data_IF_444606232972
#
_entry.id   IF_444606232972
#
_cell.length_a   1.000
_cell.length_b   1.000
_cell.length_c   1.000
_cell.angle_alpha   90.00
_cell.angle_beta   90.00
_cell.angle_gamma   90.00
#
_symmetry.space_group_name_H-M   'P 1'
#
loop_
_entity.id
_entity.type
_entity.pdbx_description
1 polymer ?
#
# COMPACT_ATOMS: atom_id res chain seq x y z
N UNK A 1 -11.41 -16.51 0.56
CA UNK A 1 -10.18 -16.46 0.04
C UNK A 1 -9.59 -15.37 0.64
N UNK A 2 -8.11 -15.54 1.23
CA UNK A 2 -7.10 -15.07 1.97
C UNK A 2 -6.83 -13.41 1.48
N UNK A 3 -7.78 -12.78 2.46
CA UNK A 3 -7.12 -11.24 2.65
C UNK A 3 -5.75 -10.53 3.09
N UNK A 4 -4.52 -11.79 3.39
CA UNK A 4 -3.64 -11.82 4.00
C UNK A 4 -2.40 -12.33 2.55
N UNK A 5 -3.62 -12.73 1.71
CA UNK A 5 -2.44 -12.78 0.71
C UNK A 5 -2.72 -11.77 -0.55
N UNK A 6 -3.68 -11.27 -0.50
CA UNK A 6 -3.87 -9.94 -1.28
C UNK A 6 -2.58 -9.11 -0.79
N UNK A 7 -2.49 -8.70 0.34
CA UNK A 7 -1.83 -8.02 0.66
C UNK A 7 -0.60 -8.17 1.06
N UNK A 8 -0.16 -9.55 1.18
CA UNK A 8 1.43 -10.14 0.85
C UNK A 8 1.81 -9.79 -0.80
N UNK A 9 0.85 -10.03 -1.71
CA UNK A 9 0.98 -10.22 -3.58
C UNK A 9 1.51 -8.48 -3.14
N UNK A 10 0.38 -7.51 -2.71
CA UNK A 10 0.48 -5.90 -2.81
C UNK A 10 2.13 -5.95 -2.71
N UNK A 11 2.45 -5.85 -1.03
CA UNK A 11 3.86 -5.67 -0.77
C UNK A 11 4.91 -6.11 -1.76
N UNK A 12 4.85 -7.65 -2.26
CA UNK A 12 5.50 -8.11 -3.12
C UNK A 12 5.51 -7.18 -4.43
N UNK A 13 4.66 -7.01 -5.21
CA UNK A 13 4.43 -6.48 -6.11
C UNK A 13 4.66 -5.09 -6.36
N UNK A 14 4.83 -4.15 -5.08
CA UNK A 14 4.60 -2.82 -5.01
C UNK A 14 6.18 -2.17 -4.46
N UNK A 15 6.72 -3.53 -3.26
CA UNK A 15 7.58 -3.20 -2.95
C UNK A 15 8.93 -2.96 -4.26
N UNK A 16 9.78 -2.39 -4.17
CA UNK A 16 11.19 -2.35 -5.00
C UNK A 16 11.16 -1.71 -5.90
N UNK A 17 11.68 -2.31 -6.98
CA UNK A 17 11.73 -1.12 -8.71
C UNK A 17 10.50 -2.03 -9.43
N UNK A 18 9.09 -2.37 -9.60
CA UNK A 18 8.66 -2.97 -10.29
C UNK A 18 7.79 -2.43 -11.27
N UNK A 19 6.84 -2.17 -11.92
CA UNK A 19 6.12 -1.48 -12.65
C UNK A 19 4.82 -1.10 -11.74
N UNK A 20 4.50 -1.64 -10.71
CA UNK A 20 3.45 -0.96 -9.64
C UNK A 20 3.71 -0.33 -8.69
N UNK A 21 5.11 -0.53 -8.48
CA UNK A 21 5.76 0.25 -7.58
C UNK A 21 6.03 1.39 -7.93
N UNK A 22 6.57 1.57 -9.11
CA UNK A 22 6.34 3.17 -9.96
C UNK A 22 5.02 3.70 -10.34
N UNK A 23 4.00 3.09 -10.90
CA UNK A 23 2.63 4.09 -11.08
C UNK A 23 2.25 4.12 -9.59
N UNK A 24 2.18 3.38 -8.77
CA UNK A 24 2.07 3.72 -7.19
C UNK A 24 2.85 4.73 -6.64
N UNK A 25 3.57 4.81 -6.63
CA UNK A 25 4.43 5.43 -5.88
C UNK A 25 4.39 7.41 -6.69
N UNK A 26 4.19 7.06 -7.83
CA UNK A 26 3.55 8.36 -8.84
C UNK A 26 1.91 9.04 -8.27
N UNK A 27 0.83 8.14 -8.14
CA UNK A 27 -0.24 7.93 -8.02
C UNK A 27 -0.80 8.60 -6.40
N UNK A 28 0.07 8.05 -5.48
CA UNK A 28 -0.40 8.57 -3.94
C UNK A 28 -0.22 9.37 -3.58
N UNK A 29 0.55 10.97 -4.49
CA UNK A 29 0.19 12.19 -4.04
C UNK A 29 -0.88 12.69 -4.66
N UNK A 30 -1.81 11.78 -5.17
CA UNK A 30 -3.31 12.21 -5.65
C UNK A 30 -4.32 11.68 -5.02
N UNK A 31 -3.97 10.86 -3.65
CA UNK A 31 -5.11 10.27 -3.00
C UNK A 31 -5.57 11.46 -2.32
N UNK A 32 -6.32 11.31 -2.24
CA UNK A 32 -7.34 12.44 -0.83
C UNK A 32 -8.32 11.69 -0.05
N UNK A 33 -8.03 10.04 0.00
CA UNK A 33 -8.54 9.50 1.05
C UNK A 33 -8.05 7.68 0.59
N UNK A 34 -7.95 6.93 1.85
CA UNK A 34 -7.41 5.31 1.95
C UNK A 34 -8.47 4.83 0.25
N UNK A 35 -9.52 5.20 0.36
CA UNK A 35 -10.76 5.16 -0.69
C UNK A 35 -10.45 4.83 -2.11
N UNK A 36 -9.65 6.48 -2.34
CA UNK A 36 -8.91 6.54 -3.66
C UNK A 36 -7.75 5.24 -4.10
N UNK A 37 -7.07 5.15 -2.58
CA UNK A 37 -6.35 3.76 -2.77
C UNK A 37 -6.57 2.17 -2.77
N UNK A 38 -7.34 1.85 -2.26
CA UNK A 38 -8.57 0.65 -3.08
C UNK A 38 -8.89 0.46 -3.74
N UNK A 39 -9.64 1.96 -4.93
CA UNK A 39 -10.01 2.26 -6.14
C UNK A 39 -8.82 1.71 -7.29
N UNK A 40 -7.80 2.86 -6.71
CA UNK A 40 -6.48 2.65 -7.68
C UNK A 40 -5.78 1.01 -7.51
N UNK A 41 -6.12 -0.21 -7.15
CA UNK A 41 -5.63 -1.14 -6.41
C UNK A 41 -6.93 -2.43 -6.66
N UNK A 42 -8.06 -2.13 -6.78
CA UNK A 42 -9.01 -2.74 -7.69
C UNK A 42 -8.40 -2.44 -9.23
N UNK A 43 -8.44 -1.89 -9.31
CA UNK A 43 -8.17 -1.42 -10.83
C UNK A 43 -7.11 -2.28 -11.40
N UNK A 44 -6.09 -2.40 -10.57
CA UNK A 44 -5.24 -3.55 -10.98
C UNK A 44 -5.39 -5.33 -10.57
N UNK A 45 -6.62 -5.25 -10.14
CA UNK A 45 -6.35 -7.06 -9.47
C UNK A 45 -6.71 -7.09 -8.37
N UNK A 46 -6.37 -6.44 -7.56
CA UNK A 46 -5.51 -5.85 -5.98
C UNK A 46 -7.32 -5.76 -5.13
N UNK A 47 -7.91 -6.80 -4.54
CA UNK A 47 -9.00 -7.19 -3.97
C UNK A 47 -8.71 -6.73 -2.44
N UNK A 48 -8.45 -5.91 -2.08
CA UNK A 48 -8.10 -4.96 -0.68
C UNK A 48 -9.14 -3.50 -0.30
N UNK A 49 -9.55 -3.88 0.96
CA UNK A 49 -10.28 -2.60 1.56
C UNK A 49 -9.37 -1.96 2.16
N UNK A 50 -10.36 -0.58 2.62
CA UNK A 50 -9.39 0.61 3.16
C UNK A 50 -9.04 0.34 4.71
N UNK A 51 -9.40 -0.76 5.28
CA UNK A 51 -10.03 -1.83 6.25
C UNK A 51 -8.16 -2.39 7.00
N UNK A 52 -8.27 -3.03 5.58
CA UNK A 52 -6.94 -4.04 5.10
C UNK A 52 -5.59 -3.14 5.16
N UNK A 53 -5.51 -2.45 4.24
CA UNK A 53 -4.69 -1.21 4.66
C UNK A 53 -3.90 -0.29 5.76
N UNK A 54 -5.37 0.06 6.18
CA UNK A 54 -5.24 0.70 7.42
C UNK A 54 -4.56 -0.49 8.60
N UNK A 55 -4.92 -1.83 8.59
CA UNK A 55 -4.25 -2.48 9.62
C UNK A 55 -2.92 -2.64 9.38
N UNK A 56 -2.32 -3.23 8.21
CA UNK A 56 -1.16 -3.19 7.42
C UNK A 56 -0.40 -2.35 8.01
N UNK A 57 -0.91 -0.56 7.76
CA UNK A 57 -0.01 0.10 8.01
C UNK A 57 0.03 0.45 9.52
N UNK A 58 -0.96 0.32 9.87
CA UNK A 58 -1.01 0.27 11.44
C UNK A 58 0.06 -0.55 12.22
N UNK A 59 0.45 -2.37 11.39
CA UNK A 59 1.45 -3.35 11.77
C UNK A 59 2.48 -2.81 11.56
N UNK A 60 3.30 -2.55 10.25
CA UNK A 60 4.13 -1.70 9.81
C UNK A 60 4.69 -0.53 10.83
N UNK A 61 3.71 0.47 11.12
CA UNK A 61 4.04 1.41 11.89
C UNK A 61 4.47 0.93 13.62
N UNK A 62 4.46 -0.37 13.90
CA UNK A 62 4.48 -0.76 15.25
C UNK A 62 5.97 -2.01 15.42
N UNK A 63 6.18 -2.16 13.81
CA UNK A 63 7.84 -2.79 13.44
C UNK A 63 8.85 -1.51 13.67
N UNK A 64 9.95 -1.82 13.93
CA UNK A 64 10.81 -0.93 14.15
C UNK A 64 11.85 -0.74 13.39
N UNK A 65 11.17 -0.76 12.30
CA UNK A 65 11.65 -0.11 10.57
C UNK A 65 10.40 0.81 10.14
N UNK A 66 11.22 2.32 9.91
CA UNK A 66 10.21 3.26 9.64
C UNK A 66 9.73 2.89 8.35
N UNK A 67 8.27 2.85 8.48
CA UNK A 67 6.93 2.31 7.32
C UNK A 67 7.59 3.20 6.13
N UNK A 68 7.81 2.34 5.27
CA UNK A 68 7.79 2.37 3.76
C UNK A 68 9.16 3.46 3.60
N UNK A 69 10.39 2.73 4.62
CA UNK A 69 11.80 3.57 3.74
C UNK A 69 12.33 2.72 2.93
N UNK A 70 12.38 2.99 1.95
CA UNK A 70 13.14 2.07 0.32
C UNK A 70 12.30 1.28 0.30
N UNK A 71 10.75 0.77 0.58
CA UNK A 71 9.39 -0.39 -0.09
C UNK A 71 9.28 0.15 -0.94
N UNK A 72 9.72 1.60 -1.94
CA UNK A 72 9.28 2.00 -3.04
C UNK A 72 7.41 2.56 -3.21
N UNK A 73 6.46 1.93 -3.72
CA UNK A 73 5.21 2.39 -3.80
C UNK A 73 4.59 2.03 -2.78
N UNK A 74 4.47 0.87 -2.42
CA UNK A 74 4.19 -0.21 -1.22
C UNK A 74 4.47 0.94 0.43
N UNK A 75 5.58 1.47 0.39
CA UNK A 75 6.22 2.55 1.52
C UNK A 75 5.40 3.65 1.16
N UNK A 76 5.31 4.28 -0.05
CA UNK A 76 4.54 5.38 -0.37
C UNK A 76 2.91 5.74 0.11
N UNK A 77 2.39 4.24 -0.27
CA UNK A 77 1.37 3.81 0.16
C UNK A 77 0.62 3.78 1.79
N UNK A 78 1.80 3.00 2.37
CA UNK A 78 2.05 2.94 3.80
C UNK A 78 1.63 4.01 4.29
N UNK A 79 2.84 5.42 4.36
CA UNK A 79 2.67 6.01 4.63
C UNK A 79 1.51 6.99 4.48
N UNK A 80 1.01 7.51 3.26
CA UNK A 80 -0.01 7.91 3.21
C UNK A 80 -1.01 7.61 4.10
N UNK A 81 -1.28 6.36 4.52
CA UNK A 81 -2.22 5.96 5.16
C UNK A 81 -2.04 6.16 6.98
N UNK A 82 -0.71 6.38 7.24
CA UNK A 82 -0.50 6.46 8.62
C UNK A 82 -0.38 8.25 8.68
N UNK A 83 -0.36 8.96 7.51
CA UNK A 83 -0.09 10.03 7.67
C UNK A 83 -1.29 11.21 8.20
N UNK A 84 -2.65 10.45 7.33
CA UNK A 84 -4.05 10.97 7.47
C UNK A 84 -4.52 10.82 8.80
#
# INVERSE_FOLDING_TARGET
MNRSHAMERLKADASGNTGLSHVLTEAVPGFASPEDAVNFLAARGFEVSARDLVEAAADEARDETPVGEGEGGYGALMRFIIVR
#
